data_IF_034570815314
#
_entry.id   IF_034570815314
#
_cell.length_a   1.000
_cell.length_b   1.000
_cell.length_c   1.000
_cell.angle_alpha   90.00
_cell.angle_beta   90.00
_cell.angle_gamma   90.00
#
_symmetry.space_group_name_H-M   'P 1'
#
loop_
_entity.id
_entity.type
_entity.pdbx_description
1 polymer ?
#
# COMPACT_ATOMS: atom_id res chain seq x y z
N UNK A 1 -16.27 5.42 12.19
CA UNK A 1 -16.10 4.17 11.38
C UNK A 1 -15.86 4.33 10.28
N UNK A 2 -14.75 3.78 9.89
CA UNK A 2 -14.43 4.14 8.53
C UNK A 2 -14.70 2.97 7.75
N UNK A 3 -15.40 3.12 6.39
CA UNK A 3 -15.49 2.41 5.33
C UNK A 3 -14.38 1.59 4.96
N UNK A 4 -15.06 0.52 4.54
CA UNK A 4 -14.26 -0.68 3.87
C UNK A 4 -13.47 -0.04 2.70
N UNK A 5 -14.00 0.90 1.95
CA UNK A 5 -12.84 2.01 0.88
C UNK A 5 -11.41 2.68 1.57
N UNK A 6 -12.24 3.02 2.57
CA UNK A 6 -11.16 4.04 3.06
C UNK A 6 -9.73 3.44 3.98
N UNK A 7 -10.56 2.18 4.62
CA UNK A 7 -9.69 0.77 5.27
C UNK A 7 -8.88 0.56 4.15
N UNK A 8 -9.01 0.20 2.67
CA UNK A 8 -8.56 -0.29 1.69
C UNK A 8 -7.49 1.08 1.07
N UNK A 9 -8.10 2.03 0.33
CA UNK A 9 -7.46 2.91 0.30
C UNK A 9 -5.94 3.09 1.44
N UNK A 10 -5.94 3.43 2.44
CA UNK A 10 -5.46 3.40 3.47
C UNK A 10 -3.75 2.57 3.49
N UNK A 11 -4.20 0.83 2.91
CA UNK A 11 -3.37 0.21 2.57
C UNK A 11 -2.60 0.00 1.25
N UNK A 12 -3.65 0.49 0.14
CA UNK A 12 -2.75 0.82 -1.18
C UNK A 12 -1.45 2.06 -0.77
N UNK A 13 -1.75 3.44 0.26
CA UNK A 13 -1.23 4.34 0.04
C UNK A 13 0.21 4.02 0.93
N UNK A 14 -0.15 3.45 2.24
CA UNK A 14 0.99 3.02 3.44
C UNK A 14 1.81 1.70 3.30
N UNK A 15 1.12 0.45 2.63
CA UNK A 15 1.93 -0.43 2.59
C UNK A 15 2.50 -0.61 1.32
N UNK A 16 3.46 -0.38 0.81
CA UNK A 16 4.59 -0.76 -0.17
C UNK A 16 5.88 -0.97 0.35
N UNK A 17 6.44 -1.80 -0.51
CA UNK A 17 8.03 -2.16 -0.57
C UNK A 17 8.48 -1.05 -0.31
N UNK A 18 10.17 -0.54 0.10
CA UNK A 18 11.21 0.52 0.56
C UNK A 18 11.89 1.25 -1.01
N UNK A 19 11.50 0.52 -1.76
CA UNK A 19 12.32 0.71 -3.19
C UNK A 19 11.94 1.12 -4.48
N UNK A 20 10.36 1.30 -3.75
CA UNK A 20 8.83 1.70 -4.82
C UNK A 20 7.97 2.48 -4.26
N UNK A 21 7.21 3.12 -5.21
CA UNK A 21 5.73 3.64 -4.67
C UNK A 21 4.86 2.99 -4.41
N UNK A 22 3.75 3.79 -4.12
CA UNK A 22 2.50 2.66 -3.62
C UNK A 22 2.20 1.72 -4.79
N UNK A 23 1.10 0.98 -4.19
CA UNK A 23 0.98 0.06 -5.13
C UNK A 23 0.14 0.69 -6.39
N UNK A 24 -0.07 -0.11 -7.75
CA UNK A 24 -1.23 0.85 -8.30
C UNK A 24 -2.17 -0.47 -7.87
N UNK A 25 -3.63 -0.08 -8.86
CA UNK A 25 -4.89 -1.37 -8.88
C UNK A 25 -4.68 -2.47 -9.25
N UNK A 26 -3.54 -2.15 -11.03
CA UNK A 26 -3.23 -3.23 -11.68
C UNK A 26 -2.55 -4.22 -10.63
N UNK A 27 -1.25 -3.45 -10.16
CA UNK A 27 -0.03 -4.54 -9.81
C UNK A 27 -0.94 -5.45 -8.91
N UNK A 28 -1.64 -4.93 -8.04
CA UNK A 28 -2.74 -5.57 -6.83
C UNK A 28 -3.57 -6.46 -7.42
N UNK A 29 -4.45 -6.50 -8.48
CA UNK A 29 -4.86 -7.34 -9.56
C UNK A 29 -4.18 -8.17 -10.05
N UNK A 30 -3.14 -7.67 -10.65
CA UNK A 30 -2.26 -9.16 -11.03
C UNK A 30 -1.80 -9.94 -10.23
N UNK A 31 -1.37 -9.59 -8.38
CA UNK A 31 -0.69 -10.26 -7.63
C UNK A 31 -2.21 -11.24 -7.31
N UNK A 32 -3.58 -10.63 -6.64
CA UNK A 32 -4.22 -11.32 -6.47
C UNK A 32 -4.49 -12.66 -7.65
N UNK A 33 -4.29 -12.58 -9.22
CA UNK A 33 -4.93 -13.73 -10.11
C UNK A 33 -3.65 -14.25 -9.93
N UNK A 34 -2.46 -13.92 -9.50
CA UNK A 34 -1.20 -15.25 -9.73
C UNK A 34 -1.58 -15.77 -8.04
N UNK A 35 -2.63 -15.63 -7.24
CA UNK A 35 -2.81 -16.19 -6.37
C UNK A 35 -3.81 -16.98 -6.35
N UNK A 36 -4.44 -17.02 -7.64
CA UNK A 36 -5.98 -17.23 -8.53
C UNK A 36 -7.04 -17.40 -8.05
N UNK A 37 -6.92 -15.89 -7.60
CA UNK A 37 -8.32 -15.09 -7.41
C UNK A 37 -9.21 -14.69 -8.67
N UNK A 38 -10.16 -14.46 -8.70
CA UNK A 38 -11.07 -13.93 -10.02
C UNK A 38 -11.30 -12.27 -10.31
N UNK A 39 -10.16 -11.43 -9.43
CA UNK A 39 -10.11 -9.91 -9.03
C UNK A 39 -10.12 -9.41 -10.25
N UNK A 40 -10.38 -8.27 -10.51
CA UNK A 40 -10.46 -7.22 -11.93
C UNK A 40 -10.14 -6.08 -11.55
N UNK A 41 -9.48 -5.41 -12.68
CA UNK A 41 -9.11 -3.56 -12.04
C UNK A 41 -10.43 -2.77 -11.97
N UNK A 42 -11.39 -3.15 -13.10
CA UNK A 42 -12.91 -2.34 -12.78
C UNK A 42 -13.45 -2.36 -11.29
N UNK A 43 -13.66 -4.05 -11.05
CA UNK A 43 -13.69 -4.52 -9.30
C UNK A 43 -12.95 -4.07 -8.60
N UNK A 44 -11.99 -4.03 -8.27
CA UNK A 44 -10.96 -3.36 -7.39
C UNK A 44 -11.48 -1.40 -7.40
N UNK A 45 -11.46 -0.75 -8.41
CA UNK A 45 -11.80 0.50 -8.89
C UNK A 45 -12.84 0.67 -7.90
N UNK A 46 -13.98 -0.48 -8.23
CA UNK A 46 -15.49 0.09 -7.64
C UNK A 46 -15.54 -0.28 -5.98
N UNK A 47 -14.49 -0.72 -5.55
CA UNK A 47 -14.60 -1.25 -4.44
C UNK A 47 -13.40 0.11 -3.44
N UNK A 48 -12.35 0.76 -4.18
CA UNK A 48 -11.77 1.59 -3.66
C UNK A 48 -12.72 2.99 -3.83
N UNK A 49 -13.25 2.98 -4.79
CA UNK A 49 -14.29 4.23 -4.46
C UNK A 49 -15.42 4.19 -3.92
N UNK A 50 -15.85 3.21 -2.94
CA UNK A 50 -16.55 3.06 -2.37
C UNK A 50 -18.12 3.14 -3.08
N UNK A 51 -18.30 2.72 -4.44
CA UNK A 51 -19.59 1.98 -5.21
C UNK A 51 -19.82 0.60 -4.94
N UNK A 52 -19.10 0.09 -4.51
CA UNK A 52 -19.38 -1.39 -3.97
C UNK A 52 -18.67 -1.44 -2.58
N UNK A 53 -19.41 -1.39 -1.59
CA UNK A 53 -19.28 -1.76 0.02
C UNK A 53 -19.12 -2.96 0.73
N UNK A 54 -19.37 -4.10 -0.24
CA UNK A 54 -19.48 -4.99 0.34
C UNK A 54 -19.29 -6.63 -0.66
N UNK A 55 -17.66 -6.52 -1.13
CA UNK A 55 -16.84 -7.92 -1.80
C UNK A 55 -17.28 -8.67 -0.52
N UNK A 56 -17.48 -10.15 -1.74
CA UNK A 56 -17.36 -11.47 -0.76
C UNK A 56 -16.53 -11.58 0.23
N UNK A 57 -16.69 -12.63 0.93
CA UNK A 57 -15.56 -13.23 2.06
C UNK A 57 -14.31 -13.70 1.33
N UNK A 58 -14.72 -14.42 0.13
CA UNK A 58 -13.05 -15.02 -0.36
C UNK A 58 -12.27 -13.08 -1.15
N UNK A 59 -12.84 -12.17 -1.53
CA UNK A 59 -12.50 -11.08 -1.69
C UNK A 59 -11.83 -10.94 -0.90
N UNK A 60 -12.41 -10.32 -0.17
CA UNK A 60 -11.47 -9.79 1.28
C UNK A 60 -10.11 -10.74 2.05
N UNK A 61 -10.70 -12.10 1.85
CA UNK A 61 -9.61 -12.63 2.35
C UNK A 61 -8.32 -12.78 1.00
N UNK A 62 -8.59 -12.54 -0.15
CA UNK A 62 -7.65 -12.38 -1.13
C UNK A 62 -6.42 -11.20 -0.57
N UNK A 63 -7.32 -10.27 -0.39
CA UNK A 63 -6.54 -8.59 -0.10
C UNK A 63 -6.07 -9.03 1.02
N UNK A 64 -6.74 -9.44 1.78
CA UNK A 64 -5.83 -9.58 3.42
C UNK A 64 -4.49 -10.33 3.03
N UNK A 65 -4.00 -11.30 2.25
CA UNK A 65 -3.41 -12.13 1.93
C UNK A 65 -1.90 -11.49 1.43
N UNK A 66 -2.58 -10.38 0.43
CA UNK A 66 -1.52 -9.94 -0.67
C UNK A 66 -0.85 -8.75 0.32
N UNK A 67 -1.84 -7.86 1.14
CA UNK A 67 -1.46 -6.79 2.35
C UNK A 67 -0.57 -7.18 3.21
N UNK A 68 -0.92 -8.50 3.35
CA UNK A 68 -0.35 -9.25 4.78
C UNK A 68 -0.95 -8.91 6.32
N UNK A 69 -2.50 -8.61 6.23
CA UNK A 69 -3.34 -7.90 7.34
C UNK A 69 -3.88 -9.07 7.99
N UNK A 70 -4.26 -8.77 8.84
CA UNK A 70 -5.79 -9.67 9.13
C UNK A 70 -7.04 -9.34 8.78
N UNK A 71 -8.20 -11.00 8.30
CA UNK A 71 -9.81 -10.17 8.32
C UNK A 71 -10.32 -8.88 9.24
N UNK A 72 -10.06 -8.92 10.43
CA UNK A 72 -10.83 -8.74 11.57
C UNK A 72 -10.14 -6.75 10.75
N UNK A 73 -9.01 -6.90 10.46
CA UNK A 73 -8.83 -5.31 9.85
C UNK A 73 -9.89 -4.55 9.40
N UNK A 74 -11.12 -5.25 8.61
CA UNK A 74 -12.38 -4.73 7.54
C UNK A 74 -13.47 -4.66 8.41
N UNK A 75 -13.31 -5.80 9.82
CA UNK A 75 -14.65 -5.46 10.44
C UNK A 75 -14.55 -5.03 11.78
N UNK A 76 -13.40 -4.88 12.22
CA UNK A 76 -13.01 -4.78 13.59
C UNK A 76 -12.17 -3.45 13.95
N UNK A 77 -12.48 -2.31 14.35
CA UNK A 77 -12.63 -0.89 15.01
C UNK A 77 -10.90 -0.70 15.45
N UNK A 78 -10.81 -1.97 16.99
CA UNK A 78 -9.64 -2.04 17.61
C UNK A 78 -8.94 -2.45 16.74
N UNK A 79 -8.84 -3.54 15.83
CA UNK A 79 -7.56 -4.24 14.71
C UNK A 79 -6.92 -3.41 14.08
N UNK A 80 -8.05 -2.56 13.58
CA UNK A 80 -7.82 -1.11 12.48
C UNK A 80 -7.10 -0.72 12.97
N UNK A 81 -7.19 0.35 14.02
CA UNK A 81 -6.36 1.06 15.06
C UNK A 81 -5.33 0.60 15.46
N UNK A 82 -5.17 -0.44 15.61
CA UNK A 82 -4.12 -1.24 15.57
C UNK A 82 -2.72 -1.29 15.16
N UNK A 83 -3.05 -2.15 13.98
CA UNK A 83 -2.85 -2.08 12.50
C UNK A 83 -2.23 -0.61 11.86
N UNK A 84 -3.02 0.13 12.12
CA UNK A 84 -2.36 1.11 11.15
C UNK A 84 -1.68 1.88 12.46
N UNK A 85 -1.32 1.90 13.74
CA UNK A 85 -0.17 2.03 14.57
C UNK A 85 1.12 1.93 14.20
N UNK A 86 0.71 0.40 13.43
CA UNK A 86 1.70 -0.58 13.49
C UNK A 86 2.62 0.34 12.11
N UNK A 87 1.79 0.34 11.57
CA UNK A 87 1.98 1.02 9.62
C UNK A 87 2.85 2.16 9.76
N UNK A 88 2.14 3.03 10.13
CA UNK A 88 2.59 4.42 10.89
C UNK A 88 4.25 4.46 11.47
N UNK A 89 4.25 3.51 12.96
CA UNK A 89 5.38 3.45 13.24
C UNK A 89 6.79 2.51 12.21
N UNK A 90 6.03 1.37 11.59
CA UNK A 90 7.18 0.99 10.64
C UNK A 90 7.47 2.36 9.60
N UNK A 91 6.50 2.95 8.70
CA UNK A 91 6.84 4.26 8.15
C UNK A 91 7.62 5.35 8.92
N UNK A 92 7.94 5.88 10.29
CA UNK A 92 8.29 6.56 10.72
C UNK A 92 9.81 6.18 10.80
N UNK A 93 9.91 4.59 11.51
CA UNK A 93 11.71 4.03 11.28
C UNK A 93 11.81 4.37 9.88
N UNK A 94 11.90 3.88 8.79
CA UNK A 94 11.85 4.55 7.35
C UNK A 94 12.38 5.50 6.92
N UNK A 95 11.54 6.56 6.96
CA UNK A 95 11.53 8.02 7.05
C UNK A 95 13.15 8.40 7.97
N UNK A 96 13.29 8.13 9.11
CA UNK A 96 14.12 8.18 9.77
C UNK A 96 15.85 7.41 9.75
N UNK A 97 15.43 6.39 8.73
CA UNK A 97 16.66 5.74 8.18
C UNK A 97 17.19 6.44 6.66
N UNK A 98 15.38 6.73 6.19
CA UNK A 98 16.24 7.51 4.84
C UNK A 98 16.86 8.95 5.14
N UNK A 99 16.33 9.88 5.94
CA UNK A 99 17.10 10.99 6.54
C UNK A 99 18.45 10.44 6.50
N UNK A 100 19.05 9.67 7.52
CA UNK A 100 20.50 9.18 7.54
C UNK A 100 21.41 8.94 6.31
N UNK A 101 20.77 8.15 5.59
CA UNK A 101 21.52 7.94 4.33
C UNK A 101 21.10 9.05 3.65
N UNK A 102 20.13 9.97 2.88
CA UNK A 102 20.34 11.29 2.23
C UNK A 102 20.89 12.09 2.87
N UNK A 103 21.12 12.32 4.29
CA UNK A 103 22.14 13.37 4.59
C UNK A 103 23.85 12.54 4.40
N UNK A 104 24.31 11.49 3.60
CA UNK A 104 25.41 11.46 3.59
C UNK A 104 25.54 11.51 1.64
N UNK A 105 24.53 11.76 1.01
CA UNK A 105 24.75 11.19 -0.55
C UNK A 105 24.45 12.27 -1.09
N UNK A 106 23.81 13.96 -0.17
CA UNK A 106 23.44 14.87 -0.79
C UNK A 106 24.40 16.08 -1.57
N UNK A 107 25.15 15.70 -2.84
CA UNK A 107 25.53 16.09 -3.45
C UNK A 107 25.00 16.66 -4.60
N UNK A 108 24.94 17.90 -4.45
CA UNK A 108 24.02 18.77 -5.25
C UNK A 108 24.45 19.40 -6.32
N UNK A 109 25.72 19.06 -6.78
CA UNK A 109 26.87 19.22 -7.56
C UNK A 109 27.59 18.46 -8.85
N UNK A 110 27.11 16.81 -8.58
CA UNK A 110 27.74 16.15 -9.64
C UNK A 110 27.67 15.63 -10.50
N UNK A 111 27.01 16.95 -11.88
CA UNK A 111 26.67 17.18 -12.44
C UNK A 111 26.73 18.31 -13.82
N UNK A 112 27.79 19.06 -13.10
CA UNK A 112 28.44 20.38 -13.99
C UNK A 112 29.98 20.06 -14.77
N UNK A 113 29.93 18.65 -15.64
CA UNK A 113 30.83 18.34 -16.19
C UNK A 113 30.50 17.61 -17.12
N UNK A 114 29.98 17.91 -18.54
CA UNK A 114 30.00 17.32 -19.91
C UNK A 114 30.18 18.77 -20.90
N UNK A 115 30.83 19.15 -20.79
CA UNK A 115 30.55 20.45 -22.23
C UNK A 115 31.22 18.92 -23.41
N UNK A 116 30.84 20.13 -24.57
CA UNK A 116 31.24 19.40 -25.95
C UNK A 116 31.00 18.03 -26.20
N UNK A 117 30.00 17.88 -27.41
CA UNK A 117 30.18 18.04 -28.66
C UNK A 117 28.61 18.05 -29.52
#
# INVERSE_FOLDING_TARGET
MSSFAERLRYLFDTVHPKDRGPYTQTEVVDMLRFSGSKMTTGYMSQLLSGKRSSPGLETVRDICRVFRVPMDYFGDEETYQEIRQQIEWIQNLRDSQDQRVAARTYDPFRKLTSDED
#
